data_IF_591573621573
#
_entry.id   IF_591573621573
#
_cell.length_a   1.000
_cell.length_b   1.000
_cell.length_c   1.000
_cell.angle_alpha   90.00
_cell.angle_beta   90.00
_cell.angle_gamma   90.00
#
_symmetry.space_group_name_H-M   'P 1'
#
loop_
_entity.id
_entity.type
_entity.pdbx_description
1 polymer ?
#
# COMPACT_ATOMS: atom_id res chain seq x y z
N UNK A 1 -10.93 -13.63 -23.10
CA UNK A 1 -11.64 -13.04 -22.20
C UNK A 1 -11.54 -11.82 -22.14
N UNK A 2 -12.87 -10.88 -22.09
CA UNK A 2 -12.79 -9.44 -21.93
C UNK A 2 -12.51 -9.91 -20.30
N UNK A 3 -11.53 -9.31 -19.71
CA UNK A 3 -11.06 -9.28 -18.03
C UNK A 3 -12.27 -8.02 -17.60
N UNK A 4 -12.77 -8.47 -17.13
CA UNK A 4 -13.90 -7.08 -16.07
C UNK A 4 -12.92 -6.16 -15.20
N UNK A 5 -12.85 -5.44 -15.76
CA UNK A 5 -11.99 -4.66 -14.69
C UNK A 5 -12.88 -3.86 -13.69
N UNK A 6 -12.27 -4.56 -12.79
CA UNK A 6 -12.92 -4.21 -11.09
C UNK A 6 -12.64 -2.57 -10.73
N UNK A 7 -14.06 -1.79 -10.43
CA UNK A 7 -13.32 -0.83 -9.97
C UNK A 7 -12.88 -0.29 -8.78
N UNK A 8 -11.71 0.48 -8.93
CA UNK A 8 -10.52 0.59 -7.62
C UNK A 8 -11.54 0.87 -6.28
N UNK A 9 -12.50 1.58 -6.01
CA UNK A 9 -13.14 1.52 -4.39
C UNK A 9 -14.13 0.33 -4.77
N UNK A 10 -14.00 -0.64 -5.06
CA UNK A 10 -14.40 -2.12 -5.31
C UNK A 10 -13.73 -3.01 -4.56
N UNK A 11 -12.24 -2.87 -4.85
CA UNK A 11 -11.34 -3.35 -4.50
C UNK A 11 -11.49 -4.13 -2.79
N UNK A 12 -11.12 -5.49 -2.67
CA UNK A 12 -11.12 -6.24 -1.42
C UNK A 12 -9.86 -5.42 -0.45
N UNK A 13 -8.88 -5.65 -0.71
CA UNK A 13 -7.43 -5.13 -0.65
C UNK A 13 -7.30 -3.62 -0.39
N UNK A 14 -7.69 -2.84 -0.87
CA UNK A 14 -8.19 -1.15 -0.50
C UNK A 14 -8.80 -1.23 0.68
N UNK A 15 -10.11 -2.32 1.10
CA UNK A 15 -11.03 -1.79 1.94
C UNK A 15 -10.16 -2.55 2.99
N UNK A 16 -9.33 -3.35 2.79
CA UNK A 16 -8.70 -4.30 4.05
C UNK A 16 -7.66 -3.47 4.75
N UNK A 17 -7.20 -2.90 3.89
CA UNK A 17 -5.26 -1.68 4.18
C UNK A 17 -6.35 -0.87 4.72
N UNK A 18 -7.35 -0.21 4.64
CA UNK A 18 -8.19 0.86 5.69
C UNK A 18 -8.57 0.39 6.39
N UNK A 19 -9.10 -0.46 6.85
CA UNK A 19 -9.74 -1.32 8.23
C UNK A 19 -8.16 -1.21 9.10
N UNK A 20 -7.44 -2.08 7.99
CA UNK A 20 -5.95 -2.62 8.83
C UNK A 20 -5.61 -1.06 9.61
N UNK A 21 -5.42 -0.18 8.70
CA UNK A 21 -4.68 0.78 9.23
C UNK A 21 -5.72 1.62 10.32
N UNK A 22 -6.89 1.72 10.20
CA UNK A 22 -7.70 2.11 11.83
C UNK A 22 -7.58 0.75 12.77
N UNK A 23 -7.26 -0.20 12.55
CA UNK A 23 -6.84 -1.12 13.84
C UNK A 23 -5.93 -1.23 14.54
N UNK A 24 -4.86 -0.86 13.48
CA UNK A 24 -3.37 -0.57 13.86
C UNK A 24 -3.14 0.92 14.73
N UNK A 25 -3.78 2.09 13.75
CA UNK A 25 -3.57 3.26 14.69
C UNK A 25 -4.58 3.16 16.42
N UNK A 26 -5.55 2.74 15.82
CA UNK A 26 -6.32 2.86 17.11
C UNK A 26 -5.51 1.79 18.47
N UNK A 27 -5.34 0.78 18.05
CA UNK A 27 -4.54 0.18 18.98
C UNK A 27 -2.98 0.71 19.52
N UNK A 28 -2.21 1.55 19.05
CA UNK A 28 -1.10 2.33 19.13
C UNK A 28 -1.87 3.40 20.15
N UNK A 29 -2.40 4.12 19.84
CA UNK A 29 -3.22 4.81 20.74
C UNK A 29 -3.98 4.58 21.88
N UNK A 30 -4.42 3.65 22.56
CA UNK A 30 -4.86 3.15 23.35
C UNK A 30 -3.44 2.52 24.12
N UNK A 31 -2.68 2.25 23.81
CA UNK A 31 -0.66 1.94 24.07
C UNK A 31 -0.34 3.78 24.78
N UNK A 32 -1.00 4.86 24.35
CA UNK A 32 -0.33 6.01 24.78
C UNK A 32 0.58 6.48 23.63
N UNK A 33 0.80 6.06 22.86
CA UNK A 33 1.55 6.23 21.48
C UNK A 33 1.27 7.56 20.41
N UNK A 34 0.43 8.03 20.98
CA UNK A 34 -0.35 9.15 19.98
C UNK A 34 0.40 9.61 19.04
N UNK A 35 1.57 10.30 18.87
CA UNK A 35 2.38 10.89 17.42
C UNK A 35 2.35 9.44 16.78
N UNK A 36 3.00 8.06 16.82
CA UNK A 36 3.05 7.19 15.82
C UNK A 36 1.51 6.68 15.62
N UNK A 37 0.51 6.64 16.26
CA UNK A 37 -0.86 6.71 15.67
C UNK A 37 -1.42 7.53 14.76
N UNK A 38 -0.88 8.69 14.96
CA UNK A 38 -1.27 10.05 13.73
C UNK A 38 -0.71 9.52 12.45
N UNK A 39 0.90 8.87 12.71
CA UNK A 39 1.66 9.12 11.99
C UNK A 39 1.53 7.77 10.57
N UNK A 40 0.69 6.80 11.71
CA UNK A 40 0.09 5.57 10.78
C UNK A 40 -1.29 6.39 10.06
N UNK A 41 -1.84 6.95 10.39
CA UNK A 41 -3.00 7.69 9.77
C UNK A 41 -2.90 8.62 8.61
N UNK A 42 -1.86 9.67 8.68
CA UNK A 42 -1.07 10.20 7.67
C UNK A 42 -0.28 9.56 6.59
N UNK A 43 0.31 8.22 7.13
CA UNK A 43 1.15 7.42 6.30
C UNK A 43 -0.01 6.89 5.42
N UNK A 44 -1.20 6.86 5.49
CA UNK A 44 -2.29 5.82 4.91
C UNK A 44 -2.65 5.92 3.91
N UNK A 45 -3.04 7.41 3.42
CA UNK A 45 -3.37 7.93 2.11
C UNK A 45 -2.61 7.84 1.15
N UNK A 46 -0.99 8.04 1.57
CA UNK A 46 0.53 7.61 0.65
C UNK A 46 0.16 6.21 -0.04
N UNK A 47 0.10 5.46 1.27
CA UNK A 47 0.09 4.10 1.32
C UNK A 47 -0.91 3.44 0.01
N UNK A 48 -2.31 3.94 0.73
CA UNK A 48 -3.20 4.08 -0.39
C UNK A 48 -3.07 4.52 -1.90
N UNK A 49 -2.34 5.76 -2.15
CA UNK A 49 -2.18 5.85 -3.40
C UNK A 49 -1.18 5.57 -4.25
N UNK A 50 0.21 4.94 -3.59
CA UNK A 50 1.14 3.68 -4.04
C UNK A 50 0.30 2.38 -4.46
N UNK A 51 -0.30 1.91 -3.50
CA UNK A 51 -1.63 0.92 -3.52
C UNK A 51 -2.46 1.33 -5.36
N UNK A 52 -2.75 2.39 -5.49
CA UNK A 52 -3.97 2.68 -6.82
C UNK A 52 -2.96 2.92 -7.83
N UNK A 53 -1.55 3.46 -7.73
CA UNK A 53 -0.61 3.19 -8.51
C UNK A 53 -0.23 1.93 -9.64
N UNK A 54 -0.33 0.78 -8.06
CA UNK A 54 -0.05 -0.36 -8.88
C UNK A 54 -0.97 -0.99 -9.25
N UNK A 55 -2.02 -0.97 -8.70
CA UNK A 55 -3.25 -1.68 -9.06
C UNK A 55 -3.22 -1.43 -10.83
N UNK A 56 -3.73 0.12 -11.21
CA UNK A 56 -3.49 0.87 -12.51
C UNK A 56 -2.69 0.26 -13.33
N UNK A 57 -1.32 0.21 -12.76
CA UNK A 57 -0.60 -0.59 -13.94
C UNK A 57 -0.45 -1.96 -13.79
N UNK A 58 -1.27 -2.95 -13.46
CA UNK A 58 -1.53 -4.48 -13.61
C UNK A 58 -2.86 -4.12 -14.36
N UNK A 59 -3.89 -3.62 -14.49
CA UNK A 59 -5.03 -3.37 -15.10
C UNK A 59 -4.46 -3.15 -16.50
N UNK A 60 -3.91 -1.54 -16.81
CA UNK A 60 -3.35 -1.66 -17.82
C UNK A 60 -2.28 -2.51 -18.52
N UNK A 61 -1.60 -3.37 -17.79
CA UNK A 61 -0.78 -4.01 -17.99
C UNK A 61 -1.00 -5.12 -19.12
N UNK A 62 -1.98 -5.91 -18.65
CA UNK A 62 -3.03 -6.66 -19.41
C UNK A 62 -3.30 -6.70 -20.54
N UNK A 63 -3.20 -5.20 -21.08
CA UNK A 63 -3.48 -4.98 -22.51
C UNK A 63 -2.26 -4.63 -23.38
N UNK A 64 -0.81 -4.46 -22.56
CA UNK A 64 0.49 -4.14 -23.14
C UNK A 64 1.49 -5.46 -23.24
N UNK A 65 1.91 -5.63 -24.30
CA UNK A 65 3.34 -6.09 -24.66
C UNK A 65 4.30 -6.13 -23.39
N UNK A 66 4.67 -7.56 -23.30
CA UNK A 66 5.85 -7.88 -21.60
C UNK A 66 6.38 -6.98 -21.20
N UNK A 67 7.04 -6.20 -22.56
CA UNK A 67 8.02 -5.32 -22.52
C UNK A 67 7.50 -4.11 -22.04
N UNK A 68 6.60 -3.50 -22.49
CA UNK A 68 6.29 -2.51 -22.15
C UNK A 68 5.41 -2.28 -21.11
N UNK A 69 4.96 -3.66 -20.48
CA UNK A 69 4.13 -3.68 -19.21
C UNK A 69 5.57 -3.47 -17.78
N UNK A 70 6.14 -4.07 -18.08
CA UNK A 70 7.74 -4.48 -17.35
C UNK A 70 7.96 -2.82 -16.85
N UNK A 71 8.18 -1.93 -18.37
CA UNK A 71 8.44 -1.21 -18.18
C UNK A 71 7.83 0.06 -17.56
N UNK A 72 6.63 -0.19 -17.78
CA UNK A 72 5.24 0.71 -16.62
C UNK A 72 5.50 0.28 -15.03
N UNK A 73 5.39 -0.60 -14.88
CA UNK A 73 5.73 -1.61 -13.54
C UNK A 73 6.87 -0.72 -12.63
N UNK A 74 8.05 -1.00 -13.36
CA UNK A 74 9.35 -0.13 -13.08
C UNK A 74 9.22 1.20 -12.84
N UNK A 75 8.77 2.00 -13.78
CA UNK A 75 8.54 3.36 -13.84
C UNK A 75 7.77 3.47 -12.64
N UNK A 76 6.58 3.16 -12.14
CA UNK A 76 6.04 3.45 -10.83
C UNK A 76 6.54 2.98 -9.56
N UNK A 77 7.51 1.84 -9.75
CA UNK A 77 8.16 1.13 -8.47
C UNK A 77 9.08 2.60 -7.89
N UNK A 78 9.56 3.13 -9.46
CA UNK A 78 10.49 4.27 -8.78
C UNK A 78 9.75 5.23 -8.17
N UNK A 79 8.59 5.73 -8.74
CA UNK A 79 8.00 6.62 -8.10
C UNK A 79 7.44 7.06 -6.83
N UNK A 80 6.76 5.22 -6.71
CA UNK A 80 6.05 5.26 -5.23
C UNK A 80 7.53 5.03 -4.29
N UNK A 81 8.99 4.93 -4.77
CA UNK A 81 10.20 4.96 -4.15
C UNK A 81 10.48 5.97 -3.77
N UNK A 82 10.31 7.30 -4.33
CA UNK A 82 10.85 8.44 -3.80
C UNK A 82 9.97 9.23 -3.43
N UNK A 83 8.61 9.34 -3.63
CA UNK A 83 7.15 9.26 -2.62
C UNK A 83 7.35 9.08 -1.30
N UNK A 84 8.04 7.55 -1.50
CA UNK A 84 8.05 6.90 0.28
C UNK A 84 9.18 7.94 0.82
N UNK A 85 10.08 7.91 0.43
CA UNK A 85 11.61 8.71 0.79
C UNK A 85 11.26 10.08 0.80
N UNK A 86 10.31 10.78 -0.15
CA UNK A 86 10.09 12.35 0.54
C UNK A 86 8.99 12.33 1.91
N UNK A 87 7.79 11.42 2.21
CA UNK A 87 7.02 11.53 3.20
C UNK A 87 8.06 11.10 4.11
N UNK A 88 9.09 10.19 4.26
CA UNK A 88 9.72 10.04 5.66
C UNK A 88 10.79 11.38 6.12
N UNK A 89 11.36 11.60 5.09
CA UNK A 89 11.68 12.61 5.04
C UNK A 89 10.93 13.89 6.32
N UNK A 90 10.04 14.32 5.75
CA UNK A 90 9.01 15.15 5.96
C UNK A 90 8.67 14.29 7.50
N UNK A 91 8.58 13.22 7.31
CA UNK A 91 7.75 12.74 8.65
C UNK A 91 9.02 13.03 10.15
N UNK A 92 9.87 12.79 9.22
CA UNK A 92 11.25 13.36 10.55
C UNK A 92 11.48 14.62 10.92
N UNK A 93 10.90 15.22 10.39
CA UNK A 93 10.63 16.46 10.87
C UNK A 93 9.74 16.78 12.25
N UNK A 94 9.10 16.21 12.29
CA UNK A 94 8.17 16.26 13.23
C UNK A 94 8.03 15.21 14.44
N UNK A 95 9.16 14.14 14.34
CA UNK A 95 9.90 13.35 15.06
C UNK A 95 9.74 11.46 14.75
N UNK A 96 10.94 10.95 15.35
CA UNK A 96 10.97 9.54 15.22
C UNK A 96 9.82 8.77 15.73
N UNK A 97 8.69 8.74 16.38
CA UNK A 97 7.80 8.24 16.69
C UNK A 97 6.38 8.81 15.35
N UNK A 98 6.18 9.91 15.37
CA UNK A 98 5.71 9.94 13.76
C UNK A 98 6.22 9.45 12.39
N UNK A 99 7.23 9.33 12.58
CA UNK A 99 8.31 9.06 11.58
C UNK A 99 7.77 6.93 11.09
N UNK A 100 7.74 6.64 12.52
CA UNK A 100 7.74 5.15 12.48
C UNK A 100 6.43 4.58 12.40
N UNK A 101 5.37 5.46 12.67
CA UNK A 101 3.72 5.59 12.52
C UNK A 101 3.59 5.70 11.04
N UNK A 102 4.37 6.92 10.55
CA UNK A 102 4.36 6.88 8.57
C UNK A 102 4.65 5.68 7.96
N UNK A 103 6.30 4.97 8.11
CA UNK A 103 6.60 3.89 8.10
C UNK A 103 5.56 2.76 7.88
N UNK A 104 5.02 2.57 9.13
CA UNK A 104 4.04 1.08 9.14
C UNK A 104 2.92 1.40 8.33
N UNK A 105 1.96 2.68 8.21
CA UNK A 105 1.17 3.32 7.25
C UNK A 105 1.56 3.30 5.99
N UNK A 106 2.61 3.17 5.53
CA UNK A 106 3.31 2.96 4.26
C UNK A 106 3.54 1.43 4.57
N UNK A 107 3.72 0.54 4.80
CA UNK A 107 3.78 -0.92 5.01
C UNK A 107 2.92 -1.79 4.93
N UNK A 108 1.20 -1.01 5.71
CA UNK A 108 -0.34 -1.86 5.36
C UNK A 108 -0.26 -2.18 3.81
N UNK A 109 0.13 -1.50 2.90
CA UNK A 109 0.01 -2.30 1.67
C UNK A 109 0.38 -3.20 1.44
N UNK A 110 1.76 -3.22 1.61
CA UNK A 110 2.78 -4.48 1.45
C UNK A 110 2.10 -5.53 1.82
N UNK A 111 1.31 -5.95 3.01
CA UNK A 111 0.97 -6.94 3.83
C UNK A 111 -0.16 -7.21 2.60
N UNK A 112 -1.03 -6.84 2.05
CA UNK A 112 -2.12 -7.32 0.85
C UNK A 112 -1.49 -8.37 -0.23
N UNK A 113 0.09 -7.77 -0.66
CA UNK A 113 0.86 -9.13 -1.21
C UNK A 113 1.39 -10.39 -0.77
N UNK A 114 2.11 -10.21 0.59
CA UNK A 114 2.39 -11.20 1.52
C UNK A 114 0.99 -12.01 1.78
N UNK A 115 0.13 -11.77 1.51
CA UNK A 115 -1.11 -12.83 1.83
C UNK A 115 -1.54 -13.37 0.39
N UNK A 116 -1.33 -12.69 -0.41
CA UNK A 116 -1.10 -13.59 -1.57
C UNK A 116 -0.33 -14.68 -2.28
N UNK A 117 1.12 -14.51 -1.80
CA UNK A 117 2.00 -15.03 -1.18
C UNK A 117 1.96 -16.56 -0.58
N UNK A 118 1.44 -16.11 0.88
CA UNK A 118 1.09 -17.31 1.73
C UNK A 118 0.15 -17.99 1.32
N UNK A 119 -1.17 -17.88 0.53
CA UNK A 119 -1.78 -18.84 -0.14
C UNK A 119 -0.99 -19.24 -1.11
N UNK A 120 -0.33 -18.61 -1.91
CA UNK A 120 -0.10 -19.83 -2.81
C UNK A 120 0.91 -21.04 -2.41
N UNK A 121 1.78 -20.32 -1.28
CA UNK A 121 2.71 -21.31 -0.36
C UNK A 121 1.27 -22.49 0.20
N UNK A 122 0.08 -22.26 0.12
CA UNK A 122 -0.42 -22.77 1.04
C UNK A 122 -1.51 -23.59 0.06
N UNK A 123 -1.49 -23.51 -1.42
CA UNK A 123 -1.74 -24.26 -2.61
C UNK A 123 -3.24 -23.81 -2.40
N UNK A 124 -3.72 -23.07 -2.32
CA UNK A 124 -4.81 -22.08 -2.41
C UNK A 124 -5.13 -21.50 -4.18
N UNK A 125 -5.21 -21.87 -4.98
CA UNK A 125 -5.86 -20.62 -6.18
C UNK A 125 -6.09 -19.29 -6.19
N UNK A 126 -5.47 -18.39 -6.74
CA UNK A 126 -5.69 -17.11 -7.01
C UNK A 126 -7.65 -16.59 -7.12
N UNK A 127 -7.89 -16.30 -6.46
CA UNK A 127 -9.45 -15.39 -6.70
C UNK A 127 -9.32 -14.23 -7.62
#
# INVERSE_FOLDING_TARGET
MKNKTIPFHKDRRLKFIIILAVIVSSLIYLFGMNELAVGVLVGTPLGVFNYWMMWDAVQKGQTLENKEANKMFFGRSLIRLVLSIIALILALQVGVYFLLGVMIGLFLHLSTYSIDVLNILRGKKLQ
#
